data_IF_197675253184
#
_entry.id   IF_197675253184
#
_cell.length_a   1.000
_cell.length_b   1.000
_cell.length_c   1.000
_cell.angle_alpha   90.00
_cell.angle_beta   90.00
_cell.angle_gamma   90.00
#
_symmetry.space_group_name_H-M   'P 1'
#
loop_
_entity.id
_entity.type
_entity.pdbx_description
1 polymer ?
#
# COMPACT_ATOMS: atom_id res chain seq x y z
N UNK A 1 -18.21 -4.84 -12.19
CA UNK A 1 -17.06 -5.47 -12.09
C UNK A 1 -16.47 -6.20 -11.05
N UNK A 2 -16.19 -7.84 -11.40
CA UNK A 2 -16.07 -8.56 -10.07
C UNK A 2 -14.95 -8.49 -9.50
N UNK A 3 -14.32 -7.38 -8.44
CA UNK A 3 -13.27 -7.50 -7.92
C UNK A 3 -12.72 -8.00 -7.35
N UNK A 4 -13.42 -8.48 -6.85
CA UNK A 4 -13.80 -9.83 -5.77
C UNK A 4 -13.01 -11.09 -5.39
N UNK A 5 -13.21 -11.66 -6.66
CA UNK A 5 -12.64 -13.21 -6.97
C UNK A 5 -10.86 -13.50 -7.73
N UNK A 6 -10.47 -12.47 -8.02
CA UNK A 6 -9.13 -12.10 -8.20
C UNK A 6 -7.91 -12.20 -6.94
N UNK A 7 -8.74 -11.28 -5.59
CA UNK A 7 -7.85 -11.26 -4.66
C UNK A 7 -7.38 -12.11 -3.66
N UNK A 8 -8.31 -13.13 -3.82
CA UNK A 8 -8.18 -14.30 -3.38
C UNK A 8 -6.75 -14.81 -2.67
N UNK A 9 -6.49 -15.31 -4.27
CA UNK A 9 -4.88 -16.12 -3.83
C UNK A 9 -3.90 -14.78 -4.02
N UNK A 10 -3.89 -13.34 -4.03
CA UNK A 10 -2.89 -12.81 -4.76
C UNK A 10 -2.50 -11.88 -3.89
N UNK A 11 -1.26 -11.70 -3.12
CA UNK A 11 -0.33 -11.04 -2.07
C UNK A 11 -0.71 -9.41 -2.64
N UNK A 12 -1.47 -8.38 -2.51
CA UNK A 12 -1.56 -7.12 -2.92
C UNK A 12 -0.47 -6.33 -1.52
N UNK A 13 0.33 -5.33 -2.29
CA UNK A 13 1.35 -4.16 -1.17
C UNK A 13 1.13 -3.04 -1.90
N UNK A 14 1.05 -2.09 -0.76
CA UNK A 14 0.99 -0.87 -1.34
C UNK A 14 2.02 0.23 -1.11
N UNK A 15 2.82 0.64 -1.71
CA UNK A 15 4.15 1.41 -1.25
C UNK A 15 3.86 3.08 -1.35
N UNK A 16 3.72 3.48 -0.45
CA UNK A 16 3.40 5.45 -0.57
C UNK A 16 4.65 5.80 -0.24
N UNK A 17 5.38 6.54 -1.40
CA UNK A 17 6.65 7.02 -1.41
C UNK A 17 6.30 8.62 -1.41
N UNK A 18 5.47 9.03 -1.39
CA UNK A 18 4.61 10.80 -1.10
C UNK A 18 4.40 10.97 0.31
N UNK A 19 4.31 12.56 0.95
CA UNK A 19 3.80 12.36 1.72
C UNK A 19 2.01 12.28 1.31
N UNK A 20 1.44 11.43 2.45
CA UNK A 20 -0.38 11.38 2.22
C UNK A 20 -1.02 12.36 2.93
N UNK A 21 -1.75 13.33 2.29
CA UNK A 21 -2.74 13.85 2.65
C UNK A 21 -4.47 13.41 3.58
N UNK A 22 -3.98 12.55 4.60
CA UNK A 22 -5.24 12.02 5.59
C UNK A 22 -6.05 13.26 5.88
N UNK A 23 -6.29 14.54 5.71
CA UNK A 23 -7.17 15.32 5.98
C UNK A 23 -7.84 15.31 4.54
N UNK A 24 -8.32 14.23 3.73
CA UNK A 24 -8.65 14.17 2.60
C UNK A 24 -9.50 12.89 2.50
N UNK A 25 -10.89 12.99 2.75
CA UNK A 25 -11.86 11.85 3.18
C UNK A 25 -11.74 10.93 1.91
N UNK A 26 -11.28 11.30 0.68
CA UNK A 26 -11.58 10.55 -0.42
C UNK A 26 -9.69 8.81 -0.09
N UNK A 27 -8.49 10.28 0.82
CA UNK A 27 -7.86 8.84 0.87
C UNK A 27 -7.84 8.35 2.25
N UNK A 28 -8.59 8.50 3.32
CA UNK A 28 -8.92 8.00 4.20
C UNK A 28 -10.07 6.64 3.64
N UNK A 29 -10.87 6.84 3.01
CA UNK A 29 -11.50 6.10 2.55
C UNK A 29 -11.11 4.80 1.43
N UNK A 30 -10.41 5.03 1.10
CA UNK A 30 -9.38 4.14 -0.14
C UNK A 30 -8.18 3.60 0.72
N UNK A 31 -7.51 4.14 1.91
CA UNK A 31 -6.62 3.21 2.83
C UNK A 31 -7.88 2.19 3.61
N UNK A 32 -9.05 2.45 4.18
CA UNK A 32 -9.52 1.60 4.99
C UNK A 32 -10.24 0.61 4.17
N UNK A 33 -10.78 1.15 2.57
CA UNK A 33 -10.38 -0.34 1.23
C UNK A 33 -9.66 -1.11 1.31
N UNK A 34 -8.39 -0.87 1.18
CA UNK A 34 -7.21 -1.17 1.08
C UNK A 34 -6.60 -2.40 2.69
N UNK A 35 -7.12 -1.79 3.57
CA UNK A 35 -6.72 -2.63 4.83
C UNK A 35 -7.93 -3.46 4.93
N UNK A 36 -9.75 -3.48 4.64
CA UNK A 36 -10.11 -4.44 4.20
C UNK A 36 -9.81 -5.42 3.18
N UNK A 37 -9.18 -5.19 2.56
CA UNK A 37 -9.26 -6.04 1.26
C UNK A 37 -7.88 -7.10 1.82
N UNK A 38 -6.88 -6.40 3.25
CA UNK A 38 -5.60 -7.61 3.11
C UNK A 38 -4.39 -7.20 2.91
N UNK A 39 -4.55 -5.90 2.07
CA UNK A 39 -3.26 -5.16 1.37
C UNK A 39 -2.56 -4.15 2.85
N UNK A 40 -0.90 -5.28 2.14
CA UNK A 40 -0.05 -4.21 3.17
C UNK A 40 0.74 -3.27 2.78
N UNK A 41 0.22 -2.44 3.52
CA UNK A 41 0.51 -0.62 3.33
C UNK A 41 2.13 -0.44 4.36
N UNK A 42 3.16 -0.02 3.06
CA UNK A 42 4.15 0.66 3.28
C UNK A 42 4.61 2.33 3.35
N UNK A 43 5.30 2.88 3.76
CA UNK A 43 6.01 3.94 3.42
C UNK A 43 7.31 4.63 4.15
N UNK A 44 7.60 5.59 3.12
CA UNK A 44 8.99 6.07 3.44
C UNK A 44 9.18 7.59 4.19
N UNK A 45 7.62 7.86 4.53
CA UNK A 45 7.49 9.00 4.96
C UNK A 45 7.15 8.63 6.33
N UNK A 46 7.51 9.44 7.72
CA UNK A 46 7.58 9.42 9.11
C UNK A 46 6.19 10.08 9.18
N UNK A 47 6.06 10.95 8.66
CA UNK A 47 4.63 11.63 8.78
C UNK A 47 3.40 10.74 8.42
N UNK A 48 4.00 10.05 7.63
CA UNK A 48 2.67 9.08 7.36
C UNK A 48 1.87 7.91 8.14
N UNK A 49 0.28 7.52 8.66
CA UNK A 49 -0.22 6.97 9.53
C UNK A 49 0.90 5.63 9.95
N UNK A 50 1.11 5.49 11.63
CA UNK A 50 1.41 4.51 11.97
C UNK A 50 1.31 2.86 11.63
N UNK A 51 -0.09 2.82 10.82
CA UNK A 51 -0.49 1.50 10.52
C UNK A 51 0.07 1.04 9.55
N UNK A 52 0.90 1.91 8.93
CA UNK A 52 1.94 1.86 7.46
C UNK A 52 3.13 1.50 7.88
N UNK A 53 3.64 0.09 7.40
CA UNK A 53 5.06 -0.66 8.12
C UNK A 53 6.18 0.56 7.43
N UNK A 54 7.04 1.10 8.13
CA UNK A 54 7.88 2.17 7.53
C UNK A 54 9.25 1.24 7.02
N UNK A 55 9.23 1.42 5.75
CA UNK A 55 10.29 0.87 5.00
C UNK A 55 11.44 1.78 4.44
N UNK A 56 12.81 1.64 4.43
CA UNK A 56 13.52 2.46 4.03
C UNK A 56 13.96 2.01 2.55
N UNK A 57 14.50 3.28 1.92
CA UNK A 57 14.63 2.85 0.24
C UNK A 57 15.42 1.51 -0.36
N UNK A 58 16.39 0.83 0.51
CA UNK A 58 17.45 0.01 -0.22
C UNK A 58 16.31 -1.56 0.92
N UNK A 59 15.46 -1.62 1.88
CA UNK A 59 14.18 -2.78 2.53
C UNK A 59 13.63 -2.58 1.20
N UNK A 60 12.85 -1.44 0.68
CA UNK A 60 11.70 -1.53 -0.41
C UNK A 60 12.47 -2.31 -1.73
N UNK A 61 13.66 -1.73 -1.75
CA UNK A 61 14.29 -2.40 -3.22
C UNK A 61 13.95 -3.78 -2.85
N UNK A 62 14.88 -4.38 -1.81
CA UNK A 62 14.31 -5.77 -1.40
C UNK A 62 12.74 -6.66 -1.95
N UNK A 63 11.80 -6.11 -1.32
CA UNK A 63 10.89 -6.08 -0.86
C UNK A 63 10.44 -6.28 -2.51
N UNK A 64 10.32 -5.36 -3.30
CA UNK A 64 9.71 -5.33 -4.25
C UNK A 64 9.80 -6.05 -5.18
N UNK A 65 11.22 -6.87 -5.36
CA UNK A 65 12.01 -8.01 -6.10
C UNK A 65 11.13 -9.08 -6.47
N UNK A 66 10.15 -10.01 -5.20
CA UNK A 66 8.99 -10.26 -4.44
C UNK A 66 7.90 -10.49 -5.43
N UNK A 67 7.91 -9.22 -5.94
CA UNK A 67 6.27 -9.07 -6.95
C UNK A 67 6.79 -9.50 -8.25
N UNK A 68 5.53 -10.48 -8.56
CA UNK A 68 5.79 -10.29 -10.47
C UNK A 68 5.34 -8.82 -10.90
N UNK A 69 4.44 -8.41 -10.80
CA UNK A 69 4.01 -6.89 -10.71
C UNK A 69 3.80 -5.77 -10.01
N UNK A 70 3.79 -4.70 -10.87
CA UNK A 70 4.81 -3.26 -10.39
C UNK A 70 3.95 -2.34 -10.98
N UNK A 71 2.35 -1.76 -10.12
CA UNK A 71 2.22 -0.78 -10.80
C UNK A 71 2.27 0.59 -9.91
N UNK A 72 2.67 1.55 -10.96
CA UNK A 72 3.44 2.65 -10.58
C UNK A 72 2.24 3.90 -11.22
N UNK A 73 1.22 4.36 -10.03
CA UNK A 73 0.64 5.92 -10.38
C UNK A 73 1.51 7.08 -10.03
#
# INVERSE_FOLDING_TARGET
MSVGLTLADDELSVFVLAPLDTDDAAVAENLEALQAMGARLYTSKPENPDYMERVTCPGLANVLLGYDHILRY
#
